data_IF_860151741613
#
_entry.id   IF_860151741613
#
_cell.length_a   1.000
_cell.length_b   1.000
_cell.length_c   1.000
_cell.angle_alpha   90.00
_cell.angle_beta   90.00
_cell.angle_gamma   90.00
#
_symmetry.space_group_name_H-M   'P 1'
#
loop_
_entity.id
_entity.type
_entity.pdbx_description
1 polymer ?
#
# COMPACT_ATOMS: atom_id res chain seq x y z
N UNK A 1 -16.54 13.70 -11.27
CA UNK A 1 -16.85 13.78 -9.42
C UNK A 1 -16.41 12.81 -9.25
N UNK A 2 -15.25 12.04 -8.17
CA UNK A 2 -14.86 11.23 -7.97
C UNK A 2 -16.66 10.19 -7.20
N UNK A 3 -16.67 9.50 -7.62
CA UNK A 3 -17.40 8.81 -6.22
C UNK A 3 -16.96 8.40 -5.39
N UNK A 4 -17.36 8.89 -4.02
CA UNK A 4 -16.92 8.26 -2.84
C UNK A 4 -17.75 7.48 -2.94
N UNK A 5 -17.17 6.31 -2.44
CA UNK A 5 -17.56 4.79 -2.38
C UNK A 5 -18.17 4.93 -0.99
N UNK A 6 -19.41 4.58 -0.74
CA UNK A 6 -20.08 4.95 0.20
C UNK A 6 -21.17 3.77 0.71
N UNK A 7 -20.26 2.21 0.57
CA UNK A 7 -20.21 1.29 1.35
C UNK A 7 -19.12 0.10 2.20
N UNK A 8 -19.79 0.28 3.45
CA UNK A 8 -19.37 -0.30 4.27
C UNK A 8 -18.48 -1.79 4.84
N UNK A 9 -17.94 -2.10 3.42
CA UNK A 9 -16.96 -3.26 3.17
C UNK A 9 -15.69 -2.64 3.40
N UNK A 10 -15.23 -3.29 5.14
CA UNK A 10 -13.93 -2.55 5.85
C UNK A 10 -12.77 -3.46 4.73
N UNK A 11 -13.18 -3.75 4.11
CA UNK A 11 -11.59 -4.26 3.68
C UNK A 11 -10.51 -3.41 4.32
N UNK A 12 -9.27 -4.83 4.71
CA UNK A 12 -8.39 -4.87 5.48
C UNK A 12 -7.70 -4.34 4.68
N UNK A 13 -6.59 -3.38 4.93
CA UNK A 13 -5.23 -2.83 4.25
C UNK A 13 -4.59 -3.72 3.29
N UNK A 14 -4.74 -5.10 3.76
CA UNK A 14 -4.06 -6.35 2.92
C UNK A 14 -5.14 -6.42 1.82
N UNK A 15 -6.41 -6.43 1.90
CA UNK A 15 -7.21 -6.74 1.02
C UNK A 15 -7.21 -5.79 -0.44
N UNK A 16 -7.24 -4.35 -0.02
CA UNK A 16 -7.06 -3.08 -0.59
C UNK A 16 -5.75 -3.34 -1.38
N UNK A 17 -4.39 -3.53 -0.90
CA UNK A 17 -3.20 -4.02 -1.53
C UNK A 17 -3.48 -4.62 -2.55
N UNK A 18 -3.98 -6.03 -2.10
CA UNK A 18 -4.11 -7.27 -3.44
C UNK A 18 -4.95 -6.51 -4.35
N UNK A 19 -6.01 -5.78 -4.41
CA UNK A 19 -6.88 -5.40 -5.38
C UNK A 19 -6.28 -3.98 -6.22
N UNK A 20 -4.85 -3.74 -5.82
CA UNK A 20 -4.48 -3.31 -6.86
C UNK A 20 -3.61 -3.55 -7.86
N UNK A 21 -3.69 -3.04 -9.26
CA UNK A 21 -2.29 -3.46 -9.99
C UNK A 21 -1.48 -3.50 -9.92
N UNK A 22 -0.44 -3.64 -10.94
CA UNK A 22 1.05 -3.35 -10.92
C UNK A 22 1.74 -2.07 -10.21
N UNK A 23 1.10 -0.93 -11.68
CA UNK A 23 1.39 0.15 -11.73
C UNK A 23 0.97 0.71 -10.95
N UNK A 24 -0.81 0.27 -10.32
CA UNK A 24 -1.22 1.31 -9.62
C UNK A 24 -0.65 1.27 -7.85
N UNK A 25 -0.52 -0.07 -7.53
CA UNK A 25 0.58 -0.48 -6.85
C UNK A 25 2.09 0.09 -6.55
N UNK A 26 2.62 0.45 -7.19
CA UNK A 26 4.11 0.81 -7.12
C UNK A 26 3.67 2.65 -6.89
N UNK A 27 2.84 3.49 -7.65
CA UNK A 27 2.61 4.45 -7.71
C UNK A 27 1.71 4.66 -5.67
N UNK A 28 0.65 4.02 -5.62
CA UNK A 28 0.54 4.38 -4.42
C UNK A 28 1.49 3.91 -3.04
N UNK A 29 2.72 3.03 -3.67
CA UNK A 29 4.34 3.15 -2.90
C UNK A 29 4.87 3.94 -2.42
N UNK A 30 4.75 4.82 -4.10
CA UNK A 30 5.68 6.27 -3.93
C UNK A 30 5.02 7.72 -3.51
N UNK A 31 3.91 7.33 -3.50
CA UNK A 31 2.70 8.39 -3.03
C UNK A 31 2.90 8.19 -1.40
N UNK A 32 2.58 7.34 -1.25
CA UNK A 32 2.97 6.80 0.41
C UNK A 32 4.22 7.58 1.18
N UNK A 33 5.22 7.27 0.36
CA UNK A 33 6.64 7.66 0.85
C UNK A 33 6.90 9.03 0.44
N UNK A 34 6.44 9.42 -0.24
CA UNK A 34 6.36 11.22 -0.52
C UNK A 34 5.54 11.80 0.72
N UNK A 35 4.34 11.14 0.98
CA UNK A 35 3.54 12.19 1.78
C UNK A 35 4.46 11.92 3.63
N UNK A 36 4.74 10.52 3.75
CA UNK A 36 5.51 10.70 4.93
C UNK A 36 6.64 11.31 4.62
N UNK A 37 7.47 11.39 4.27
CA UNK A 37 8.54 12.67 4.51
C UNK A 37 8.54 13.72 4.16
N UNK A 38 6.90 14.39 4.27
CA UNK A 38 6.36 15.49 4.65
C UNK A 38 5.68 15.85 5.85
N UNK A 39 5.31 14.54 6.45
CA UNK A 39 5.02 14.05 7.43
C UNK A 39 5.76 14.02 8.78
N UNK A 40 6.62 13.30 8.03
CA UNK A 40 7.87 12.91 9.33
C UNK A 40 8.76 14.30 10.03
N UNK A 41 7.86 15.65 10.38
CA UNK A 41 8.98 16.52 10.86
C UNK A 41 7.78 16.63 12.27
N UNK A 42 6.68 15.53 12.90
CA UNK A 42 5.82 16.06 13.79
C UNK A 42 5.59 14.41 14.83
N UNK A 43 5.96 13.69 14.55
CA UNK A 43 4.87 12.38 15.01
C UNK A 43 5.44 10.95 14.84
N UNK A 44 6.28 10.34 16.04
CA UNK A 44 6.73 9.38 16.84
C UNK A 44 5.72 8.27 16.31
N UNK A 45 4.20 8.64 16.72
CA UNK A 45 3.17 7.51 16.30
C UNK A 45 2.58 6.96 15.00
N UNK A 46 3.33 8.04 14.10
CA UNK A 46 3.14 7.60 12.44
C UNK A 46 4.27 6.69 11.95
N UNK A 47 4.64 5.92 12.82
CA UNK A 47 6.16 5.26 12.58
C UNK A 47 5.54 3.75 12.86
N UNK A 48 4.82 3.32 13.93
CA UNK A 48 4.06 1.98 14.16
C UNK A 48 3.65 1.70 12.94
N UNK A 49 2.04 2.86 12.11
CA UNK A 49 1.04 2.44 10.94
C UNK A 49 2.13 2.19 10.06
N UNK A 50 3.32 3.13 9.51
CA UNK A 50 4.43 2.70 8.55
C UNK A 50 4.64 1.98 8.36
N UNK A 51 5.40 1.18 9.67
CA UNK A 51 5.83 -0.07 9.49
C UNK A 51 4.81 -1.16 8.83
N UNK A 52 3.64 -0.86 9.03
CA UNK A 52 3.04 -2.11 8.81
C UNK A 52 2.10 -2.14 7.52
N UNK A 53 1.95 -1.04 6.95
CA UNK A 53 1.45 -0.73 5.44
C UNK A 53 2.77 -1.38 4.63
N UNK A 54 4.20 -0.67 4.76
CA UNK A 54 5.19 -1.06 4.54
C UNK A 54 5.77 -2.07 4.35
N UNK A 55 5.17 -3.15 5.16
CA UNK A 55 5.43 -4.32 5.40
C UNK A 55 4.34 -4.95 4.23
N UNK A 56 3.33 -4.64 4.29
CA UNK A 56 2.22 -4.92 3.67
C UNK A 56 2.31 -5.24 1.87
N UNK A 57 3.19 -3.88 1.55
CA UNK A 57 3.06 -3.83 -0.17
C UNK A 57 4.66 -4.16 -0.38
N UNK A 58 5.89 -4.04 0.30
CA UNK A 58 6.85 -5.17 0.03
C UNK A 58 6.28 -6.86 0.10
N UNK A 59 5.39 -7.30 0.77
CA UNK A 59 4.98 -8.87 1.14
C UNK A 59 4.64 -9.07 -0.37
N UNK A 60 3.46 -7.77 -1.13
CA UNK A 60 2.73 -8.31 -2.12
C UNK A 60 3.83 -8.04 -3.39
N UNK A 61 4.89 -7.55 -3.43
CA UNK A 61 5.91 -7.24 -4.54
C UNK A 61 6.41 -8.35 -4.36
N UNK A 62 7.11 -8.78 -3.52
CA UNK A 62 7.45 -10.30 -3.53
C UNK A 62 6.71 -11.52 -3.75
N UNK A 63 5.39 -11.38 -3.36
CA UNK A 63 4.80 -12.48 -3.73
C UNK A 63 4.68 -12.35 -5.62
N UNK A 64 4.39 -11.28 -5.71
CA UNK A 64 3.86 -11.04 -7.26
C UNK A 64 5.39 -10.89 -7.81
N UNK A 65 6.53 -10.37 -7.51
CA UNK A 65 7.39 -11.26 -8.22
C UNK A 65 8.12 -12.67 -8.41
N UNK A 66 7.62 -13.73 -7.28
CA UNK A 66 7.59 -14.83 -7.14
C UNK A 66 7.02 -15.42 -8.59
N UNK A 67 5.76 -14.80 -8.11
CA UNK A 67 4.58 -15.42 -8.77
C UNK A 67 5.15 -15.13 -10.55
N UNK A 68 5.74 -13.79 -10.84
CA UNK A 68 6.23 -13.81 -12.35
C UNK A 68 7.33 -14.43 -12.57
N UNK A 69 7.82 -14.96 -11.81
CA UNK A 69 9.31 -15.94 -12.16
C UNK A 69 9.05 -17.26 -12.39
N UNK A 70 7.76 -17.27 -11.37
CA UNK A 70 7.20 -18.95 -11.80
C UNK A 70 6.39 -19.38 -12.77
N UNK A 71 5.36 -18.02 -13.54
CA UNK A 71 5.05 -18.04 -14.42
C UNK A 71 5.56 -18.07 -16.13
N UNK A 72 7.12 -18.29 -15.90
CA UNK A 72 8.06 -17.89 -17.47
C UNK A 72 8.73 -18.90 -17.28
#
# INVERSE_FOLDING_TARGET
MGEFITEEQEFSLEEQIKSLGDEELLDFWEETHFFNQIVEKDISLTTLSKNNYERLILNELKIRTCRRILNK
#
